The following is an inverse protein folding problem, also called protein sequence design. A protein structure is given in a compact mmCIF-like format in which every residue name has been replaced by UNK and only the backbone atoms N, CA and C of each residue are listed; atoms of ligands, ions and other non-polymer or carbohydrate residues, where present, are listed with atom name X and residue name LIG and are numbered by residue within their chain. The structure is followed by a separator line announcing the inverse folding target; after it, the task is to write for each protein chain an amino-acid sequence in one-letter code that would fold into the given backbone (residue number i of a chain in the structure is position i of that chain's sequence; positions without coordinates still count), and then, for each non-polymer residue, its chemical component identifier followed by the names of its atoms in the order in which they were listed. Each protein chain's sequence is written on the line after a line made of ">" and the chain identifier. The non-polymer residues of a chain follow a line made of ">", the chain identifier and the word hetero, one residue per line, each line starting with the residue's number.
data_IF_879192296881
#
_entry.id   IF_879192296881
#
_cell.length_a   1.000
_cell.length_b   1.000
_cell.length_c   1.000
_cell.angle_alpha   90.00
_cell.angle_beta   90.00
_cell.angle_gamma   90.00
#
_symmetry.space_group_name_H-M   'P 1'
#
loop_
_entity.id
_entity.type
_entity.pdbx_description
1 polymer ?
#
# COMPACT_ATOMS: atom_id res chain seq x y z
N UNK A 1 25.48 21.14 -7.39
CA UNK A 1 25.10 20.19 -8.09
C UNK A 1 23.80 19.07 -7.13
N UNK A 2 22.82 18.88 -8.42
CA UNK A 2 21.59 18.37 -8.10
C UNK A 2 21.48 16.85 -7.83
N UNK A 3 22.67 16.13 -8.31
CA UNK A 3 22.59 14.26 -8.08
C UNK A 3 23.71 14.00 -7.40
N UNK A 4 23.60 13.05 -6.42
CA UNK A 4 24.82 12.86 -6.09
C UNK A 4 25.93 11.90 -7.15
N UNK A 5 26.89 11.82 -7.74
CA UNK A 5 27.92 11.19 -8.93
C UNK A 5 27.89 10.02 -8.01
N UNK A 6 28.01 9.42 -6.54
CA UNK A 6 28.65 8.40 -5.72
C UNK A 6 27.59 7.20 -5.96
N UNK A 7 26.36 7.57 -6.07
CA UNK A 7 25.65 6.06 -6.03
C UNK A 7 26.22 5.11 -7.50
N UNK A 8 25.92 4.17 -6.34
CA UNK A 8 26.28 2.54 -7.46
C UNK A 8 25.26 1.73 -7.48
N UNK A 9 25.84 0.84 -8.56
CA UNK A 9 24.75 -0.35 -8.37
C UNK A 9 23.63 -0.60 -9.25
N UNK A 10 24.05 0.62 -10.85
CA UNK A 10 23.06 0.79 -11.71
C UNK A 10 22.98 -0.51 -12.76
N UNK A 11 22.26 -0.80 -13.67
CA UNK A 11 22.57 -1.61 -14.72
C UNK A 11 22.67 -0.72 -15.66
N UNK A 12 24.00 -1.11 -16.44
CA UNK A 12 24.54 -0.21 -17.84
C UNK A 12 24.53 -1.27 -19.28
N UNK A 13 24.53 -2.95 -18.80
CA UNK A 13 24.03 -3.55 -19.69
C UNK A 13 22.85 -4.07 -20.39
N UNK A 14 22.50 -5.30 -21.29
CA UNK A 14 21.88 -5.76 -21.66
C UNK A 14 21.04 -6.86 -21.43
N UNK A 15 20.65 -7.84 -20.53
CA UNK A 15 19.67 -8.91 -20.17
C UNK A 15 21.03 -9.01 -18.95
N UNK A 16 21.69 -10.35 -19.38
CA UNK A 16 22.63 -11.02 -17.95
C UNK A 16 24.37 -9.79 -17.76
N UNK A 17 24.56 -8.93 -18.70
CA UNK A 17 25.71 -8.21 -19.04
C UNK A 17 25.54 -6.65 -18.21
N UNK A 18 26.80 -6.78 -17.21
CA UNK A 18 26.65 -5.19 -16.48
C UNK A 18 25.47 -5.14 -16.07
N UNK A 19 24.68 -5.94 -15.34
CA UNK A 19 23.78 -5.95 -13.98
C UNK A 19 23.87 -4.84 -13.04
N UNK A 20 24.78 -4.74 -12.45
CA UNK A 20 25.43 -3.72 -11.69
C UNK A 20 24.82 -4.63 -10.25
N UNK A 21 24.09 -3.93 -9.31
CA UNK A 21 23.35 -4.43 -7.95
C UNK A 21 21.70 -4.99 -9.19
N UNK A 22 21.13 -5.02 -9.62
CA UNK A 22 20.09 -5.49 -10.13
C UNK A 22 20.56 -6.66 -10.29
N UNK A 23 19.47 -7.70 -9.62
CA UNK A 23 19.22 -9.32 -9.60
C UNK A 23 18.10 -9.74 -9.77
N UNK A 24 17.17 -8.90 -11.11
CA UNK A 24 15.74 -9.60 -11.42
C UNK A 24 16.28 -10.10 -12.27
N UNK A 25 15.57 -11.58 -12.35
CA UNK A 25 14.92 -12.68 -13.69
C UNK A 25 13.71 -12.52 -14.21
N UNK A 26 14.12 -12.66 -15.21
CA UNK A 26 12.91 -13.05 -15.97
C UNK A 26 11.91 -14.52 -15.70
N UNK A 27 10.25 -14.23 -15.33
CA UNK A 27 9.56 -15.50 -14.62
C UNK A 27 9.90 -15.43 -13.39
N UNK A 28 10.75 -15.10 -12.75
CA UNK A 28 10.99 -14.89 -11.19
C UNK A 28 9.86 -14.46 -10.30
N UNK A 29 9.19 -15.40 -9.62
CA UNK A 29 7.98 -15.12 -8.40
C UNK A 29 8.90 -15.27 -6.87
N UNK A 30 7.68 -14.37 -6.03
CA UNK A 30 8.04 -14.09 -4.68
C UNK A 30 8.76 -15.54 -3.80
N UNK A 31 8.69 -16.72 -4.52
CA UNK A 31 9.48 -17.97 -4.18
C UNK A 31 11.09 -17.79 -3.95
N UNK A 32 11.31 -17.22 -5.23
CA UNK A 32 13.24 -17.03 -5.64
C UNK A 32 13.53 -15.90 -5.13
N UNK A 33 12.96 -14.97 -4.68
CA UNK A 33 13.77 -13.58 -3.66
C UNK A 33 14.22 -13.75 -2.59
N UNK A 34 14.56 -15.28 -2.14
CA UNK A 34 15.34 -15.42 -0.94
C UNK A 34 16.10 -15.60 -1.67
N UNK A 35 16.85 -15.97 -2.46
CA UNK A 35 17.94 -16.33 -3.30
C UNK A 35 18.91 -15.28 -4.05
N UNK A 36 17.90 -14.60 -4.73
CA UNK A 36 17.90 -12.88 -4.96
C UNK A 36 18.84 -12.31 -4.10
N UNK A 37 18.33 -12.06 -3.13
CA UNK A 37 18.62 -11.53 -1.53
C UNK A 37 19.98 -12.00 -1.08
N UNK A 38 20.05 -13.22 -1.08
CA UNK A 38 21.43 -14.03 -0.88
C UNK A 38 22.44 -13.39 -2.02
N UNK A 39 22.09 -13.65 -3.27
CA UNK A 39 23.17 -12.99 -4.38
C UNK A 39 23.35 -11.87 -4.05
N UNK A 40 22.49 -10.42 -3.85
CA UNK A 40 23.02 -8.97 -3.77
C UNK A 40 23.59 -9.21 -2.33
N UNK A 41 23.63 -9.68 -1.47
CA UNK A 41 24.18 -9.60 -0.37
C UNK A 41 25.84 -10.25 -0.29
N UNK A 42 25.85 -11.01 -0.90
CA UNK A 42 27.53 -11.85 -1.58
C UNK A 42 27.85 -10.61 -2.47
N UNK A 43 27.15 -10.33 -3.24
CA UNK A 43 27.62 -9.42 -4.66
C UNK A 43 28.01 -8.07 -4.46
N UNK A 44 27.46 -7.17 -3.19
CA UNK A 44 27.74 -6.00 -2.20
C UNK A 44 28.69 -6.53 -1.48
N UNK A 45 29.41 -7.51 -0.78
CA UNK A 45 30.49 -7.85 0.07
C UNK A 45 31.40 -8.17 -0.83
N UNK A 46 31.60 -8.55 -2.17
CA UNK A 46 32.92 -8.79 -2.78
C UNK A 46 33.03 -7.65 -3.81
N UNK A 47 32.04 -6.45 -3.39
CA UNK A 47 32.65 -5.18 -4.42
C UNK A 47 33.52 -4.52 -3.62
N UNK A 48 34.49 -4.49 -4.25
CA UNK A 48 35.45 -3.28 -3.26
C UNK A 48 35.13 -1.92 -3.38
N UNK A 49 34.72 -1.97 -4.07
CA UNK A 49 33.98 -0.23 -4.64
C UNK A 49 32.75 0.15 -3.18
N UNK A 50 32.31 -1.14 -2.77
CA UNK A 50 31.00 -0.60 -1.72
C UNK A 50 31.42 -0.89 -0.13
N UNK A 51 31.32 -0.07 0.58
CA UNK A 51 31.77 -0.05 1.93
C UNK A 51 30.31 -1.04 2.41
N UNK A 52 30.44 -2.05 2.46
CA UNK A 52 28.98 -2.75 3.41
C UNK A 52 28.87 -1.97 4.10
N UNK A 53 29.44 -2.26 5.11
CA UNK A 53 28.91 -1.98 6.68
C UNK A 53 28.65 -0.61 6.64
N UNK A 54 28.88 0.40 6.13
CA UNK A 54 29.54 2.13 6.41
C UNK A 54 28.43 2.80 5.30
N UNK A 55 27.94 2.60 3.92
CA UNK A 55 27.55 2.53 3.23
C UNK A 55 25.95 2.62 3.34
N UNK A 56 25.00 3.52 2.87
CA UNK A 56 23.48 3.69 2.96
C UNK A 56 23.70 2.89 1.45
N UNK A 57 22.48 1.58 1.58
CA UNK A 57 21.27 0.85 0.91
C UNK A 57 20.12 1.25 0.57
N UNK A 58 19.82 1.42 -0.72
CA UNK A 58 18.43 1.77 -1.21
C UNK A 58 18.08 0.05 -1.72
N UNK A 59 17.63 -0.55 -1.54
CA UNK A 59 17.12 -1.93 -1.95
C UNK A 59 15.75 -1.98 -2.24
N UNK A 60 15.59 -2.24 -3.58
CA UNK A 60 13.74 -2.27 -4.34
C UNK A 60 13.45 -3.69 -4.40
N UNK A 61 12.39 -3.93 -3.76
CA UNK A 61 11.81 -5.35 -4.17
C UNK A 61 10.59 -4.82 -4.86
N UNK A 62 10.26 -5.22 -6.31
CA UNK A 62 9.19 -5.36 -7.24
C UNK A 62 8.80 -6.95 -7.95
N UNK A 63 8.09 -7.36 -7.10
CA UNK A 63 7.68 -8.81 -7.41
C UNK A 63 6.25 -9.33 -7.48
N UNK A 64 5.31 -10.25 -7.87
CA UNK A 64 4.30 -10.35 -7.89
C UNK A 64 3.63 -11.24 -9.35
N UNK A 65 4.14 -10.02 -10.23
CA UNK A 65 3.48 -10.16 -11.64
C UNK A 65 3.55 -12.07 -11.92
N UNK A 66 4.38 -12.76 -12.14
CA UNK A 66 4.62 -13.66 -12.66
C UNK A 66 3.61 -14.66 -11.38
N UNK A 67 4.02 -14.55 -10.26
CA UNK A 67 2.90 -15.18 -9.00
C UNK A 67 1.31 -15.08 -9.61
N UNK A 68 0.94 -13.78 -9.72
CA UNK A 68 -0.26 -13.71 -10.30
C UNK A 68 -1.38 -14.00 -11.38
N UNK A 69 0.00 -13.92 -12.32
CA UNK A 69 -0.31 -14.31 -14.18
C UNK A 69 -0.16 -15.85 -14.28
N UNK A 70 0.27 -16.14 -13.72
CA UNK A 70 0.76 -18.32 -13.08
C UNK A 70 -0.31 -18.65 -12.14
N UNK A 71 -1.06 -18.05 -11.48
CA UNK A 71 -1.75 -18.62 -10.19
C UNK A 71 -2.63 -19.19 -10.18
N UNK A 72 -3.33 -19.51 -11.27
CA UNK A 72 -4.31 -20.63 -11.64
C UNK A 72 -3.75 -21.99 -12.23
N UNK A 73 -2.46 -22.34 -12.82
CA UNK A 73 -1.83 -23.34 -12.77
C UNK A 73 -1.39 -24.44 -11.45
N UNK A 74 -1.40 -23.39 -9.96
CA UNK A 74 -0.91 -23.65 -8.92
C UNK A 74 -1.25 -22.72 -7.68
N UNK A 75 -2.23 -23.00 -7.20
CA UNK A 75 -3.04 -22.31 -6.63
C UNK A 75 -2.46 -22.30 -5.05
N UNK A 76 -2.02 -23.35 -5.32
CA UNK A 76 -1.45 -23.39 -3.74
C UNK A 76 -0.02 -22.77 -3.76
N UNK A 77 1.10 -23.27 -4.36
CA UNK A 77 1.87 -22.61 -4.27
C UNK A 77 2.04 -20.87 -4.31
N UNK A 78 1.09 -20.39 -5.37
CA UNK A 78 1.18 -19.13 -5.72
C UNK A 78 0.45 -18.06 -4.45
N UNK A 79 -0.34 -18.89 -3.22
CA UNK A 79 -1.69 -18.66 -3.24
C UNK A 79 -0.73 -17.15 -2.17
N UNK A 80 -1.69 -16.18 -1.84
CA UNK A 80 -1.69 -14.72 -1.54
C UNK A 80 -0.60 -15.78 0.08
N UNK A 81 -0.95 -16.45 0.67
CA UNK A 81 -0.27 -16.37 1.97
C UNK A 81 0.84 -17.12 1.89
N UNK A 82 1.38 -18.20 0.69
CA UNK A 82 3.26 -18.23 0.42
C UNK A 82 3.81 -16.90 -0.19
N UNK A 83 3.12 -16.15 -0.65
CA UNK A 83 3.64 -15.09 -1.56
C UNK A 83 3.93 -14.30 0.35
N UNK A 84 3.02 -13.87 0.91
CA UNK A 84 3.61 -13.13 2.14
C UNK A 84 4.86 -13.59 3.14
N UNK A 85 4.77 -15.35 2.79
CA UNK A 85 5.71 -15.90 3.72
C UNK A 85 7.05 -15.88 3.24
N UNK A 86 7.33 -16.09 1.85
CA UNK A 86 8.30 -15.15 1.10
C UNK A 86 8.75 -14.12 1.12
N UNK A 87 8.07 -13.23 0.90
CA UNK A 87 7.94 -11.58 1.51
C UNK A 87 8.61 -11.76 2.97
N UNK A 88 8.27 -11.98 3.87
CA UNK A 88 8.65 -12.15 5.22
C UNK A 88 10.13 -12.85 5.32
N UNK A 89 10.39 -14.04 4.60
CA UNK A 89 11.08 -14.17 4.89
C UNK A 89 12.71 -13.61 3.82
N UNK A 90 12.24 -13.23 2.96
CA UNK A 90 12.68 -12.34 1.49
C UNK A 90 13.54 -10.84 2.75
N UNK A 91 12.88 -9.85 3.60
CA UNK A 91 12.79 -9.25 4.89
C UNK A 91 13.24 -9.76 5.85
N UNK A 92 13.26 -10.74 6.20
CA UNK A 92 14.17 -10.88 7.39
C UNK A 92 15.48 -11.33 7.32
N UNK A 93 15.67 -11.56 5.97
CA UNK A 93 17.20 -12.14 5.98
C UNK A 93 18.14 -10.67 5.38
N UNK A 94 17.27 -9.65 4.79
CA UNK A 94 17.79 -7.99 4.69
C UNK A 94 17.73 -7.52 6.21
N UNK A 95 16.59 -7.29 7.27
CA UNK A 95 17.04 -7.06 8.38
C UNK A 95 18.18 -7.52 9.35
N UNK A 96 18.70 -8.84 9.19
CA UNK A 96 19.09 -9.69 9.66
C UNK A 96 20.83 -9.21 9.05
N UNK A 97 20.84 -9.04 7.81
CA UNK A 97 22.50 -9.42 7.48
C UNK A 97 23.20 -8.01 6.71
N UNK A 98 21.96 -7.27 6.92
CA UNK A 98 22.09 -5.86 5.69
C UNK A 98 22.28 -4.39 7.08
N UNK A 99 23.11 -4.20 7.27
CA UNK A 99 23.09 -2.92 7.95
C UNK A 99 23.16 -1.34 6.86
N UNK A 100 22.90 -0.50 7.61
CA UNK A 100 22.15 0.84 6.88
C UNK A 100 21.02 0.55 5.61
N UNK A 101 20.12 0.37 6.06
CA UNK A 101 19.53 -0.37 4.22
C UNK A 101 17.68 -0.02 4.54
N UNK A 102 17.46 1.28 3.25
CA UNK A 102 15.85 1.19 3.29
C UNK A 102 15.69 0.54 2.08
N UNK A 103 14.47 -0.52 2.68
CA UNK A 103 13.65 -1.30 1.57
C UNK A 103 12.79 -0.79 0.99
N UNK A 104 12.59 -0.30 -0.02
CA UNK A 104 11.27 -0.20 -1.00
C UNK A 104 10.61 -1.53 -0.94
N UNK A 105 9.43 -1.54 -0.80
CA UNK A 105 8.38 -2.43 -1.05
C UNK A 105 7.33 -2.31 -2.14
N UNK A 106 7.68 -2.16 -3.56
CA UNK A 106 6.57 -2.22 -3.99
C UNK A 106 5.80 -2.68 -4.20
N UNK A 107 4.49 -1.95 -4.30
CA UNK A 107 3.45 -2.88 -3.96
C UNK A 107 2.56 -3.30 -5.56
N UNK A 108 2.20 -4.50 -5.66
CA UNK A 108 2.49 -5.49 -7.08
C UNK A 108 0.43 -4.59 -7.80
N UNK A 109 0.84 -3.81 -8.79
CA UNK A 109 0.11 -3.59 -9.47
C UNK A 109 -1.62 -4.39 -9.63
N UNK A 110 -2.61 -3.47 -9.90
CA UNK A 110 -3.74 -4.08 -10.38
C UNK A 110 -3.36 -4.74 -11.68
N UNK A 111 -3.73 -5.89 -11.52
CA UNK A 111 -3.22 -6.32 -13.65
C UNK A 111 -4.52 -6.27 -14.30
N UNK A 112 -6.04 -5.97 -13.77
CA UNK A 112 -7.10 -5.88 -15.19
C UNK A 112 -6.83 -5.04 -15.88
N UNK A 113 -5.87 -3.97 -15.98
CA UNK A 113 -5.46 -2.92 -16.50
C UNK A 113 -5.06 -3.63 -17.69
N UNK A 114 -3.98 -4.73 -17.99
CA UNK A 114 -3.37 -5.11 -18.80
C UNK A 114 -4.56 -5.73 -20.23
N UNK A 115 -5.90 -5.89 -19.78
CA UNK A 115 -6.65 -6.73 -20.82
C UNK A 115 -7.17 -5.85 -21.42
N UNK A 116 -7.13 -4.10 -21.20
CA UNK A 116 -7.15 -3.11 -22.37
C UNK A 116 -6.20 -2.86 -23.45
N UNK A 117 -4.58 -3.63 -22.97
CA UNK A 117 -3.59 -3.08 -23.80
C UNK A 117 -3.67 -4.15 -25.30
N UNK A 118 -4.27 -3.79 -26.28
CA UNK A 118 -4.30 -4.64 -27.48
C UNK A 118 -3.47 -4.35 -28.19
N UNK A 119 -3.09 -4.88 -29.62
CA UNK A 119 -2.98 -4.31 -31.11
C UNK A 119 -2.29 -5.50 -31.82
N UNK A 120 -2.36 -5.38 -32.93
CA UNK A 120 -2.55 -6.73 -34.10
C UNK A 120 -1.01 -7.39 -34.08
N UNK A 121 -0.06 -6.40 -33.42
CA UNK A 121 1.33 -7.64 -33.52
C UNK A 121 1.03 -8.62 -32.97
N UNK A 122 2.20 -10.13 -33.52
CA UNK A 122 2.38 -11.00 -32.87
C UNK A 122 2.32 -11.04 -31.49
N UNK A 123 3.41 -10.35 -30.75
CA UNK A 123 3.43 -10.26 -29.42
C UNK A 123 2.12 -9.94 -28.65
N UNK A 124 1.40 -9.09 -28.57
CA UNK A 124 0.28 -8.37 -27.77
C UNK A 124 -0.68 -9.84 -28.36
N UNK A 125 -0.51 -10.51 -29.12
CA UNK A 125 -2.01 -11.14 -29.60
C UNK A 125 -1.51 -12.75 -29.36
N UNK A 126 -0.58 -13.07 -29.14
CA UNK A 126 0.08 -14.23 -28.57
C UNK A 126 0.69 -14.38 -27.21
N UNK A 127 1.71 -13.86 -27.34
CA UNK A 127 2.74 -13.67 -25.66
C UNK A 127 2.17 -13.34 -24.90
N UNK A 128 1.61 -12.41 -24.71
CA UNK A 128 0.89 -11.36 -23.85
C UNK A 128 0.25 -12.62 -22.94
N UNK A 129 -0.96 -13.13 -23.74
CA UNK A 129 -1.82 -14.45 -22.67
C UNK A 129 -1.18 -15.52 -22.62
N UNK A 130 0.10 -15.95 -23.51
CA UNK A 130 1.30 -16.90 -22.66
C UNK A 130 1.77 -16.46 -21.25
N UNK A 131 2.08 -14.88 -20.87
CA UNK A 131 2.72 -14.88 -19.93
C UNK A 131 1.94 -15.04 -19.21
N UNK A 132 0.93 -14.42 -19.40
CA UNK A 132 -0.42 -13.45 -17.98
C UNK A 132 -1.85 -14.58 -18.10
N UNK A 133 -1.88 -15.93 -18.74
CA UNK A 133 -3.35 -16.89 -18.97
C UNK A 133 -4.01 -16.36 -17.77
N UNK A 134 -3.62 -15.95 -16.61
CA UNK A 134 -4.91 -16.51 -15.64
C UNK A 134 -5.71 -14.42 -15.17
N UNK A 135 -4.79 -13.92 -16.10
CA UNK A 135 -5.89 -12.42 -16.16
C UNK A 135 -6.60 -12.40 -17.76
N UNK A 136 -5.72 -12.94 -18.50
CA UNK A 136 -5.81 -12.61 -20.53
C UNK A 136 -6.73 -13.61 -20.84
N UNK A 137 -7.26 -14.83 -20.38
CA UNK A 137 -7.60 -15.79 -20.97
C UNK A 137 -9.13 -16.09 -20.64
N UNK A 138 -9.77 -15.72 -19.41
CA UNK A 138 -11.24 -15.73 -18.85
C UNK A 138 -11.80 -14.55 -19.28
N UNK A 139 -13.10 -14.93 -19.41
CA UNK A 139 -14.27 -14.03 -20.05
C UNK A 139 -14.44 -12.78 -19.20
N UNK A 140 -14.91 -11.40 -19.48
CA UNK A 140 -15.36 -10.79 -18.58
C UNK A 140 -15.85 -10.79 -17.15
N UNK A 141 -17.36 -11.55 -17.43
CA UNK A 141 -17.80 -11.86 -16.36
C UNK A 141 -17.68 -13.43 -15.96
N UNK A 142 -16.36 -13.62 -16.12
CA UNK A 142 -16.25 -15.01 -15.80
C UNK A 142 -15.66 -15.08 -14.26
N UNK A 143 -16.29 -16.36 -13.39
CA UNK A 143 -15.59 -16.89 -11.97
C UNK A 143 -14.38 -16.91 -12.08
N UNK A 144 -13.65 -17.41 -12.96
CA UNK A 144 -12.34 -17.26 -12.72
C UNK A 144 -11.89 -15.92 -12.77
N UNK A 145 -12.14 -14.56 -13.93
CA UNK A 145 -11.13 -13.37 -13.95
C UNK A 145 -11.97 -12.71 -12.25
N UNK A 146 -12.95 -13.02 -11.96
CA UNK A 146 -13.15 -12.52 -10.46
C UNK A 146 -12.69 -13.08 -8.98
N UNK A 147 -12.00 -14.38 -9.19
CA UNK A 147 -11.54 -15.03 -8.72
C UNK A 147 -10.26 -14.07 -8.62
N UNK A 148 -9.49 -14.24 -9.56
CA UNK A 148 -7.78 -13.46 -9.59
C UNK A 148 -7.76 -12.31 -9.43
N UNK A 149 -9.05 -11.55 -9.77
CA UNK A 149 -8.73 -10.07 -9.25
C UNK A 149 -8.74 -9.67 -7.84
N UNK A 150 -9.50 -11.04 -6.82
CA UNK A 150 -9.74 -11.28 -5.42
C UNK A 150 -8.27 -11.57 -5.03
N UNK A 151 -7.45 -12.47 -5.29
CA UNK A 151 -6.07 -12.73 -5.43
C UNK A 151 -4.99 -11.81 -5.55
N UNK A 152 -5.60 -11.10 -6.60
CA UNK A 152 -4.52 -9.47 -6.82
C UNK A 152 -4.54 -8.75 -5.71
N UNK A 153 -5.88 -8.35 -5.12
CA UNK A 153 -6.03 -7.66 -4.11
C UNK A 153 -5.87 -8.40 -2.77
N UNK A 154 -5.69 -9.40 -2.54
CA UNK A 154 -5.47 -10.51 -1.18
C UNK A 154 -3.71 -9.87 -0.98
N UNK A 155 -3.01 -10.31 -1.93
CA UNK A 155 -1.24 -9.90 -2.13
C UNK A 155 -1.19 -8.47 -2.24
N UNK A 156 -2.18 -7.49 -2.33
CA UNK A 156 -1.56 -6.19 -1.82
C UNK A 156 -2.03 -6.49 -0.48
N UNK A 157 -2.91 -6.61 0.11
CA UNK A 157 -2.99 -6.67 1.95
C UNK A 157 -2.17 -7.47 2.42
N UNK A 158 -2.27 -8.33 1.79
CA UNK A 158 -0.97 -9.31 2.84
C UNK A 158 0.54 -8.36 2.76
N UNK A 159 0.95 -7.86 1.52
CA UNK A 159 1.78 -7.06 1.50
C UNK A 159 1.91 -5.70 2.47
N UNK A 160 0.98 -5.18 2.38
CA UNK A 160 0.26 -3.82 3.24
C UNK A 160 0.43 -4.28 4.64
N UNK A 161 -0.19 -5.61 5.08
CA UNK A 161 -0.03 -6.15 6.32
C UNK A 161 1.11 -6.26 7.23
N UNK A 162 2.22 -6.95 6.09
CA UNK A 162 3.27 -7.66 6.50
C UNK A 162 4.09 -6.28 6.69
N UNK A 163 4.23 -5.65 5.66
CA UNK A 163 5.51 -4.35 6.03
C UNK A 163 4.52 -3.50 6.89
N UNK A 164 3.74 -3.42 7.31
CA UNK A 164 2.91 -1.97 8.43
C UNK A 164 3.46 -3.05 9.82
N UNK A 165 3.75 -4.02 9.81
CA UNK A 165 3.39 -4.55 10.84
C UNK A 165 4.17 -4.78 11.72
N UNK A 166 5.41 -3.67 11.75
CA UNK A 166 6.59 -3.47 12.86
C UNK A 166 7.60 -4.70 13.31
N UNK A 167 7.53 -5.45 12.45
CA UNK A 167 8.41 -6.40 12.56
C UNK A 167 9.76 -5.87 12.68
N UNK A 168 10.08 -4.93 11.50
CA UNK A 168 11.39 -4.42 11.12
C UNK A 168 11.78 -2.93 11.68
N UNK A 169 11.18 -2.60 13.37
CA UNK A 169 11.04 -0.94 13.35
C UNK A 169 11.87 -1.40 14.53
N UNK A 170 12.70 -2.29 14.87
CA UNK A 170 13.83 -2.00 15.96
C UNK A 170 14.95 -2.22 15.64
N UNK A 171 15.27 -1.08 14.63
CA UNK A 171 16.93 -0.97 14.21
C UNK A 171 16.65 0.76 13.70
N UNK A 172 17.33 1.48 14.13
CA UNK A 172 17.80 3.22 13.55
C UNK A 172 18.02 3.08 12.38
N UNK A 173 19.25 1.65 11.84
CA UNK A 173 20.01 2.19 10.80
C UNK A 173 18.90 1.12 9.59
N UNK A 174 17.43 0.79 9.62
CA UNK A 174 17.11 -0.05 8.65
C UNK A 174 15.62 0.38 8.35
N UNK A 175 15.41 0.31 7.66
CA UNK A 175 13.41 0.29 7.49
C UNK A 175 13.11 -0.22 6.21
N UNK A 176 11.49 -0.44 6.60
CA UNK A 176 11.29 -1.43 5.36
C UNK A 176 9.87 -0.22 4.92
N UNK A 177 9.61 0.14 3.80
CA UNK A 177 8.62 0.98 3.66
C UNK A 177 8.10 0.52 1.98
N UNK A 178 6.50 0.59 2.65
CA UNK A 178 5.65 0.35 1.12
C UNK A 178 5.43 1.66 0.33
N UNK A 179 5.54 1.07 -1.26
CA UNK A 179 5.62 2.40 -2.30
C UNK A 179 4.30 2.21 -2.98
N UNK A 180 3.20 1.98 -2.51
CA UNK A 180 2.18 2.02 -2.85
C UNK A 180 1.49 2.81 -4.72
N UNK A 181 2.21 2.93 -5.40
CA UNK A 181 2.19 3.93 -6.60
C UNK A 181 1.48 2.73 -7.34
N UNK A 182 1.31 1.36 -7.67
CA UNK A 182 0.66 0.59 -8.79
C UNK A 182 -0.39 0.10 -7.68
N UNK A 183 -1.01 0.51 -6.61
CA UNK A 183 -1.95 -0.12 -5.48
C UNK A 183 -3.56 -0.15 -6.52
N UNK A 184 -3.49 1.14 -7.27
CA UNK A 184 -5.13 1.46 -8.07
C UNK A 184 -4.25 1.58 -9.56
N UNK A 185 -4.12 1.00 -10.41
CA UNK A 185 -3.62 0.97 -11.70
C UNK A 185 -4.21 1.84 -13.08
N UNK A 186 -3.67 2.97 -13.33
CA UNK A 186 -4.14 4.40 -14.36
C UNK A 186 -3.46 3.53 -15.62
N UNK A 187 -4.35 2.48 -17.04
CA UNK A 187 -3.80 2.31 -17.92
C UNK A 187 -3.35 3.95 -18.33
N UNK A 188 -2.46 3.99 -19.07
CA UNK A 188 -1.84 5.45 -20.17
C UNK A 188 -2.29 5.58 -21.04
N UNK A 189 -3.01 6.32 -21.99
CA UNK A 189 -3.65 6.57 -22.61
C UNK A 189 -3.43 7.65 -24.32
N UNK A 190 -3.64 7.74 -25.20
CA UNK A 190 -3.00 8.24 -26.44
C UNK A 190 -4.33 9.93 -26.64
N UNK A 191 -3.95 10.20 -27.41
CA UNK A 191 -4.80 11.69 -27.75
C UNK A 191 -5.76 11.07 -28.49
N UNK A 192 -6.16 9.53 -29.25
CA UNK A 192 -7.49 8.86 -29.16
C UNK A 192 -8.13 8.32 -28.27
N UNK A 193 -7.50 8.59 -26.76
CA UNK A 193 -8.28 8.21 -25.71
C UNK A 193 -8.10 6.45 -25.41
N UNK A 194 -7.76 5.71 -26.46
CA UNK A 194 -7.32 4.39 -26.39
C UNK A 194 -5.59 4.04 -26.08
N UNK A 195 -5.46 3.07 -25.19
CA UNK A 195 -4.28 2.76 -24.60
C UNK A 195 -2.85 2.76 -25.37
N UNK A 196 -2.24 3.89 -24.85
CA UNK A 196 -0.91 4.11 -25.13
C UNK A 196 0.05 2.63 -25.23
N UNK A 197 0.36 2.21 -26.13
CA UNK A 197 0.96 1.10 -26.40
C UNK A 197 2.36 1.37 -26.17
N UNK A 198 2.91 2.78 -26.72
CA UNK A 198 4.47 2.95 -26.40
C UNK A 198 4.85 2.92 -25.17
N UNK A 199 4.00 3.09 -24.00
CA UNK A 199 4.40 2.54 -22.61
C UNK A 199 5.01 1.17 -22.52
N UNK A 200 4.77 0.23 -23.26
CA UNK A 200 4.79 -1.30 -23.43
C UNK A 200 5.91 -1.73 -24.81
N UNK A 201 6.61 -2.58 -24.23
CA UNK A 201 7.46 -3.12 -24.81
C UNK A 201 6.64 -3.89 -25.82
N UNK A 202 7.16 -5.05 -26.55
CA UNK A 202 6.68 -5.60 -28.14
C UNK A 202 5.78 -6.74 -27.72
N UNK A 203 5.51 -7.34 -26.68
CA UNK A 203 4.84 -8.20 -26.11
C UNK A 203 3.48 -7.02 -25.42
N UNK A 204 3.52 -6.49 -25.56
CA UNK A 204 2.14 -5.44 -24.61
C UNK A 204 2.05 -6.11 -23.23
N UNK A 205 2.90 -5.99 -22.48
CA UNK A 205 3.08 -6.95 -21.08
C UNK A 205 3.94 -6.01 -20.06
N UNK A 206 5.28 -6.19 -20.94
CA UNK A 206 6.15 -5.61 -20.36
C UNK A 206 6.13 -4.24 -20.46
N UNK A 207 6.91 -3.46 -19.33
CA UNK A 207 6.84 -1.51 -19.77
C UNK A 207 8.14 -1.80 -20.74
N UNK A 208 7.90 -0.23 -21.73
CA UNK A 208 9.19 0.14 -22.15
C UNK A 208 9.98 0.78 -21.58
N UNK A 209 11.26 1.61 -22.07
CA UNK A 209 12.30 2.19 -21.54
C UNK A 209 11.46 3.69 -20.88
N UNK A 210 10.42 3.98 -21.42
CA UNK A 210 8.96 5.33 -21.60
C UNK A 210 8.58 5.25 -20.08
N UNK A 211 8.06 3.84 -20.46
CA UNK A 211 6.98 3.38 -18.81
C UNK A 211 7.75 2.81 -17.60
N UNK A 212 9.02 2.34 -18.11
CA UNK A 212 10.22 2.40 -16.57
C UNK A 212 10.40 3.69 -16.09
N UNK A 213 10.66 5.08 -16.98
CA UNK A 213 11.00 6.34 -16.52
C UNK A 213 9.82 6.53 -15.69
N UNK A 214 8.73 6.49 -16.54
CA UNK A 214 7.48 7.38 -15.30
C UNK A 214 7.33 6.12 -13.85
N UNK A 215 7.70 4.75 -14.20
CA UNK A 215 7.84 4.31 -12.79
C UNK A 215 8.76 4.53 -11.87
N UNK A 216 9.93 5.18 -12.02
CA UNK A 216 11.04 5.73 -11.56
C UNK A 216 10.32 6.72 -10.98
N UNK A 217 9.91 7.81 -11.80
CA UNK A 217 9.38 8.94 -11.19
C UNK A 217 8.66 9.20 -10.12
N UNK A 218 7.35 8.24 -10.48
CA UNK A 218 6.50 7.61 -9.12
C UNK A 218 6.91 7.03 -8.31
N UNK A 219 7.94 6.25 -8.27
CA UNK A 219 8.74 5.70 -6.96
C UNK A 219 9.31 6.64 -6.10
N UNK A 220 10.00 7.35 -6.78
CA UNK A 220 10.72 8.73 -6.12
C UNK A 220 10.08 9.86 -5.79
N UNK A 221 8.83 9.82 -5.93
CA UNK A 221 8.11 10.91 -5.45
C UNK A 221 7.78 10.25 -4.05
N UNK A 222 7.07 8.95 -4.71
CA UNK A 222 6.77 7.79 -3.39
C UNK A 222 7.09 8.10 -1.84
N UNK A 223 8.90 8.02 -2.67
CA UNK A 223 9.65 8.36 -1.23
C UNK A 223 9.49 9.43 -0.56
N UNK A 224 9.36 10.71 -1.50
CA UNK A 224 9.55 11.88 -0.40
C UNK A 224 7.84 12.08 -0.41
N UNK A 225 6.95 11.16 0.09
CA UNK A 225 5.86 11.50 0.59
C UNK A 225 5.32 10.28 2.00
N UNK A 226 5.10 11.36 3.08
CA UNK A 226 4.84 10.42 4.51
C UNK A 226 4.32 9.38 4.44
N UNK A 227 4.58 7.91 5.06
CA UNK A 227 3.85 6.85 5.32
C UNK A 227 2.39 7.42 5.91
N UNK A 228 1.39 6.38 5.07
CA UNK A 228 0.03 6.81 5.54
C UNK A 228 -0.64 8.46 4.45
N UNK A 229 0.03 8.63 3.62
CA UNK A 229 0.19 9.89 2.45
C UNK A 229 0.72 9.42 1.19
N UNK A 230 0.83 8.57 1.26
CA UNK A 230 1.51 8.02 0.26
C UNK A 230 0.54 7.91 -1.23
N UNK A 231 0.85 8.74 -2.55
CA UNK A 231 0.01 8.46 -3.73
C UNK A 231 -0.27 7.01 -3.85
N UNK A 232 -1.06 6.21 -4.34
CA UNK A 232 -1.24 5.05 -4.60
C UNK A 232 -1.56 4.84 -5.79
N UNK A 233 -1.49 5.58 -7.02
CA UNK A 233 -1.80 5.67 -8.46
C UNK A 233 -0.32 5.45 -9.45
N UNK A 234 -0.09 5.55 -10.34
CA UNK A 234 0.51 6.22 -11.27
C UNK A 234 0.18 7.00 -12.25
N UNK A 235 0.52 7.98 -12.67
CA UNK A 235 0.49 9.28 -13.74
C UNK A 235 1.08 8.98 -14.44
N UNK A 236 1.14 8.23 -15.75
CA UNK A 236 1.89 8.09 -16.78
C UNK A 236 1.94 9.22 -18.11
N UNK A 237 2.42 10.35 -17.45
CA UNK A 237 2.93 11.57 -18.33
C UNK A 237 3.93 11.97 -19.35
N UNK A 238 5.00 10.82 -18.59
CA UNK A 238 6.19 11.65 -19.30
C UNK A 238 6.99 12.82 -19.45
N UNK A 239 6.05 13.66 -18.41
CA UNK A 239 6.45 15.26 -17.70
C UNK A 239 7.26 15.15 -16.51
N UNK A 240 8.90 15.63 -17.24
CA UNK A 240 9.93 15.65 -16.31
C UNK A 240 9.75 16.77 -14.98
N UNK A 241 8.93 17.56 -15.12
CA UNK A 241 8.67 18.41 -14.46
C UNK A 241 7.43 17.94 -13.38
N UNK A 242 7.07 16.31 -13.19
CA UNK A 242 6.66 15.77 -11.86
C UNK A 242 7.33 15.46 -10.66
N UNK A 243 8.69 15.82 -11.48
CA UNK A 243 9.89 14.53 -10.34
C UNK A 243 10.08 16.09 -8.67
N UNK A 244 9.21 15.31 -7.89
CA UNK A 244 9.27 16.10 -6.51
C UNK A 244 10.89 15.81 -5.93
N UNK A 245 11.18 17.61 -5.13
CA UNK A 245 12.17 17.83 -4.73
C UNK A 245 12.10 17.60 -3.39
N UNK A 246 13.06 17.48 -2.51
CA UNK A 246 13.44 17.64 -0.77
C UNK A 246 12.62 19.10 -0.59
N UNK A 247 11.87 19.43 0.35
CA UNK A 247 12.26 20.87 0.84
C UNK A 247 13.42 20.72 2.00
N UNK A 248 13.22 22.13 2.80
CA UNK A 248 13.87 22.32 3.57
C UNK A 248 13.51 21.84 5.05
N UNK A 249 12.63 21.73 5.00
CA UNK A 249 11.15 21.19 6.42
C UNK A 249 11.69 19.51 6.26
N UNK A 250 11.63 18.77 4.90
CA UNK A 250 11.73 17.47 4.69
C UNK A 250 12.51 16.93 3.36
N UNK A 251 14.14 17.05 4.46
CA UNK A 251 15.30 16.82 3.23
C UNK A 251 15.19 15.24 3.02
N UNK A 252 14.53 14.45 3.83
CA UNK A 252 14.51 13.26 3.55
C UNK A 252 13.76 12.71 3.29
N UNK A 253 14.35 10.83 2.76
CA UNK A 253 13.46 9.90 2.69
C UNK A 253 12.65 9.70 3.51
N UNK A 254 10.86 9.66 3.43
CA UNK A 254 9.98 8.88 4.51
C UNK A 254 10.10 7.77 4.76
N UNK A 255 10.27 7.23 5.69
CA UNK A 255 9.83 6.01 6.14
C UNK A 255 8.63 6.27 7.73
N UNK A 256 8.56 5.39 8.43
CA UNK A 256 7.53 5.41 9.52
C UNK A 256 7.87 6.06 10.66
N UNK A 257 9.43 6.30 10.57
CA UNK A 257 10.18 7.09 11.60
C UNK A 257 9.82 8.79 11.58
N UNK A 258 10.02 8.92 10.87
CA UNK A 258 9.74 10.65 10.38
C UNK A 258 8.63 11.13 9.23
N UNK A 259 7.81 9.92 9.06
CA UNK A 259 6.22 10.61 8.77
C UNK A 259 5.09 10.59 9.72
N UNK A 260 5.23 11.04 10.71
CA UNK A 260 4.50 10.99 12.03
C UNK A 260 4.57 12.58 12.94
N UNK A 261 3.95 13.53 13.14
CA UNK A 261 4.87 14.08 13.79
C UNK A 261 4.83 13.69 15.16
N UNK A 262 6.04 13.72 16.03
CA UNK A 262 6.68 13.49 17.24
C UNK A 262 5.76 14.37 18.51
N UNK A 263 4.24 13.45 18.27
CA UNK A 263 3.13 13.54 19.40
C UNK A 263 3.62 12.50 20.69
N UNK A 264 5.43 12.84 20.66
CA UNK A 264 5.21 12.49 21.88
C UNK A 264 4.57 13.34 23.08
N UNK A 265 3.43 13.25 22.93
CA UNK A 265 2.79 13.48 24.65
C UNK A 265 2.54 12.63 25.39
N UNK A 266 3.06 12.28 26.38
CA UNK A 266 2.88 11.75 26.96
C UNK A 266 1.51 11.37 27.13
N UNK A 267 0.88 10.02 26.89
CA UNK A 267 -0.03 10.06 27.29
C UNK A 267 -0.19 9.15 28.76
N UNK A 268 0.47 9.58 29.58
CA UNK A 268 0.77 9.19 30.51
C UNK A 268 0.00 10.48 31.36
N UNK A 269 -0.92 10.92 31.09
CA UNK A 269 -2.30 11.86 31.86
C UNK A 269 -3.22 10.38 32.27
N UNK A 270 -2.82 10.13 33.44
CA UNK A 270 -3.78 9.56 34.12
C UNK A 270 -4.69 10.11 34.06
N UNK A 271 -6.27 9.80 33.73
CA UNK A 271 -7.42 10.45 33.35
C UNK A 271 -7.70 10.58 34.82
N UNK A 272 -8.01 11.24 35.91
CA UNK A 272 -7.89 10.87 37.44
C UNK A 272 -9.44 10.13 37.96
N UNK A 273 -9.54 9.22 38.25
CA UNK A 273 -10.74 8.13 38.72
C UNK A 273 -11.74 9.35 39.23
N UNK A 274 -11.60 10.25 39.89
CA UNK A 274 -12.74 10.97 40.46
C UNK A 274 -13.37 11.56 38.96
N UNK A 275 -12.93 12.09 37.98
CA UNK A 275 -13.27 12.47 36.93
C UNK A 275 -14.30 11.76 36.06
N UNK A 276 -14.36 10.27 36.51
CA UNK A 276 -14.64 9.88 35.78
C UNK A 276 -16.54 9.06 36.82
N UNK A 277 -16.40 9.89 37.55
CA UNK A 277 -17.05 9.19 39.23
C UNK A 277 -18.18 10.81 39.37
N UNK A 278 -17.30 11.97 39.03
CA UNK A 278 -17.99 12.64 38.76
C UNK A 278 -19.11 13.45 37.77
N UNK A 279 -18.50 12.37 36.37
CA UNK A 279 -19.34 12.47 34.99
C UNK A 279 -20.64 11.79 35.59
N UNK A 280 -20.68 10.41 36.23
CA UNK A 280 -21.55 9.24 36.25
C UNK A 280 -22.36 10.22 37.67
N UNK A 281 -22.03 10.47 38.51
CA UNK A 281 -23.25 11.76 39.20
C UNK A 281 -23.91 12.84 38.48
N UNK A 282 -23.10 13.34 37.62
CA UNK A 282 -23.74 14.46 37.12
C UNK A 282 -25.07 13.82 36.07
N UNK A 283 -24.38 12.32 35.39
CA UNK A 283 -25.40 11.89 34.25
C UNK A 283 -26.70 11.72 35.28
N UNK A 284 -26.39 11.16 36.43
CA UNK A 284 -27.33 10.86 37.01
C UNK A 284 -28.21 11.43 37.50
N UNK A 285 -27.71 13.15 38.26
CA UNK A 285 -28.51 14.22 38.69
C UNK A 285 -29.27 14.81 37.46
N UNK A 286 -28.96 14.45 36.36
CA UNK A 286 -29.70 15.10 35.14
C UNK A 286 -30.86 14.36 34.46
N UNK A 287 -30.37 12.80 34.70
CA UNK A 287 -31.11 11.56 34.41
C UNK A 287 -32.44 11.75 36.10
N UNK A 288 -32.17 12.65 36.43
CA UNK A 288 -32.92 12.43 38.06
C UNK A 288 -34.01 13.38 37.83
N UNK A 289 -33.46 14.63 37.49
CA UNK A 289 -33.90 15.80 36.74
C UNK A 289 -35.00 15.80 35.90
N UNK A 290 -34.51 14.97 35.00
CA UNK A 290 -35.78 14.57 33.47
C UNK A 290 -36.71 13.90 34.33
N UNK A 291 -36.78 12.70 34.89
CA UNK A 291 -37.55 12.06 35.28
C UNK A 291 -38.61 12.71 36.38
N UNK A 292 -38.24 13.77 37.28
CA UNK A 292 -39.11 14.48 38.28
C UNK A 292 -39.42 15.12 37.38
N UNK A 293 -39.20 16.35 36.55
CA UNK A 293 -39.99 16.81 35.70
C UNK A 293 -40.90 15.84 34.83
N UNK A 294 -40.50 14.91 34.27
CA UNK A 294 -41.84 14.00 33.36
C UNK A 294 -43.00 13.78 34.06
N UNK A 295 -42.59 13.02 35.01
CA UNK A 295 -43.35 12.59 36.57
C UNK A 295 -44.35 13.70 36.68
N UNK A 296 -43.56 15.26 37.17
CA UNK A 296 -44.37 16.06 38.00
C UNK A 296 -45.54 16.97 36.69
N UNK A 297 -45.01 17.00 35.29
CA UNK A 297 -46.08 17.48 34.11
C UNK A 297 -46.91 16.25 34.04
N UNK A 298 -46.84 14.84 34.55
CA UNK A 298 -47.75 13.62 34.23
C UNK A 298 -48.85 14.04 35.33
N UNK A 299 -48.62 13.75 36.56
CA UNK A 299 -49.29 14.59 37.72
C UNK A 299 -50.15 16.22 37.89
N UNK A 300 -49.51 16.86 37.10
CA UNK A 300 -50.15 18.02 36.82
C UNK A 300 -51.40 18.03 35.80
N UNK A 301 -51.10 17.24 34.46
CA UNK A 301 -51.91 17.03 33.89
C UNK A 301 -52.63 15.84 33.69
N UNK A 302 -52.60 14.93 34.95
CA UNK A 302 -53.44 13.88 35.48
C UNK A 302 -54.69 14.87 36.34
N UNK A 303 -54.50 15.55 37.54
CA UNK A 303 -54.92 16.44 38.11
C UNK A 303 -55.65 17.58 37.52
N UNK A 304 -55.09 18.31 36.39
CA UNK A 304 -56.04 18.74 35.81
C UNK A 304 -57.39 18.09 34.79
N UNK A 305 -57.56 16.49 34.41
CA UNK A 305 -58.35 16.15 33.73
C UNK A 305 -59.61 15.91 34.91
N UNK A 306 -58.48 15.24 36.01
CA UNK A 306 -59.61 15.09 36.84
C UNK A 306 -60.45 16.27 37.52
N UNK A 307 -59.84 17.66 37.67
CA UNK A 307 -60.76 19.22 37.99
C UNK A 307 -61.57 19.33 36.64
N UNK A 308 -61.60 19.15 35.29
CA UNK A 308 -62.77 19.12 34.62
C UNK A 308 -63.63 18.35 34.32
N UNK A 309 -63.25 16.60 34.84
CA UNK A 309 -64.59 15.73 34.67
C UNK A 309 -65.38 16.18 35.96
N UNK A 310 -64.44 16.45 37.25
CA UNK A 310 -65.62 17.18 38.55
C UNK A 310 -66.40 17.74 38.24
N UNK A 311 -65.86 19.24 37.06
CA UNK A 311 -66.95 20.38 36.48
C UNK A 311 -67.83 19.79 35.57
N UNK A 312 -67.50 18.64 35.05
CA UNK A 312 -68.69 18.26 33.95
C UNK A 312 -69.35 17.53 34.85
N UNK A 313 -69.54 16.88 35.92
CA UNK A 313 -70.94 16.22 36.61
C UNK A 313 -71.26 16.83 37.69
N UNK A 314 -71.56 18.23 37.69
CA UNK A 314 -72.37 19.28 38.10
C UNK A 314 -73.43 19.73 37.50
N UNK A 315 -73.24 19.35 36.04
CA UNK A 315 -74.51 20.11 35.15
C UNK A 315 -75.23 18.83 34.65
N UNK A 316 -76.28 18.01 35.79
CA UNK A 316 -77.22 17.27 35.25
C UNK A 316 -78.30 17.05 36.34
N UNK A 317 -79.06 17.69 37.13
CA UNK A 317 -80.24 17.31 37.91
C UNK A 317 -81.46 17.88 37.74
N UNK A 318 -82.50 17.53 36.69
CA UNK A 318 -84.09 18.14 37.07
C UNK A 318 -84.85 17.36 38.02
#
# INVERSE_FOLDING_TARGET
>A
RKFNPDIKGASKGIGKRQTGFNMAVSGAKMAEIPQQIHNLIITMKNDSTVNFQNDWKLVTLFIGGNDLCQYCNDRVTLSPQNYSHHMRMSLDILYKEVPRAIVNVLEILEIEGLRRIKSDSLGCNLIQKQVCPCFLLPGEDSPELAEIKRINRDVQIETEKLVYGGNYDGREDFAVVLQPFFKNTIVPLDTDGRPDSTYFSKDCFHFSERGHADMATALWNNMLEPVGQKQTYNNFTNARNNLKCPTEEHPYIFTKGNSFPTTASDCSGSVPAWLAAVLAIVGLLIGWVITWTVFFCRDKTSKRKMMTSSLGMKETTF
#
